data_IF_741892941433
#
_entry.id   IF_741892941433
#
_cell.length_a   1.000
_cell.length_b   1.000
_cell.length_c   1.000
_cell.angle_alpha   90.00
_cell.angle_beta   90.00
_cell.angle_gamma   90.00
#
_symmetry.space_group_name_H-M   'P 1'
#
loop_
_entity.id
_entity.type
_entity.pdbx_description
1 polymer ?
#
# COMPACT_ATOMS: atom_id res chain seq x y z
N UNK A 1 -63.80 5.66 -49.77
CA UNK A 1 -62.78 5.30 -50.44
C UNK A 1 -62.21 4.97 -49.17
N UNK A 2 -62.11 3.52 -49.11
CA UNK A 2 -61.31 2.64 -48.05
C UNK A 2 -60.31 2.38 -47.87
N UNK A 3 -59.38 3.01 -46.76
CA UNK A 3 -58.03 3.29 -46.45
C UNK A 3 -57.67 2.08 -45.14
N UNK A 4 -56.92 1.04 -45.84
CA UNK A 4 -56.35 -0.12 -45.22
C UNK A 4 -55.35 0.15 -44.07
N UNK A 5 -55.62 -0.80 -42.99
CA UNK A 5 -54.81 -0.96 -41.80
C UNK A 5 -52.95 -1.11 -42.18
N UNK A 6 -52.07 -0.87 -41.36
CA UNK A 6 -50.64 -1.51 -41.39
C UNK A 6 -50.39 -1.49 -39.93
N UNK A 7 -50.64 -2.62 -38.95
CA UNK A 7 -49.69 -2.53 -37.80
C UNK A 7 -48.76 -2.89 -37.90
N UNK A 8 -47.26 -2.57 -37.98
CA UNK A 8 -46.21 -2.97 -37.87
C UNK A 8 -45.94 -3.57 -36.61
N UNK A 9 -45.92 -4.84 -36.43
CA UNK A 9 -45.31 -5.62 -35.13
C UNK A 9 -44.36 -5.34 -34.21
N UNK A 10 -43.94 -4.23 -33.35
CA UNK A 10 -42.41 -4.35 -32.82
C UNK A 10 -42.16 -5.43 -32.13
N UNK A 11 -41.18 -6.28 -33.05
CA UNK A 11 -40.68 -7.72 -31.71
C UNK A 11 -39.46 -6.88 -30.57
N UNK A 12 -40.14 -6.81 -29.75
CA UNK A 12 -38.62 -6.70 -28.45
C UNK A 12 -37.81 -7.82 -28.24
N UNK A 13 -36.79 -7.72 -29.02
CA UNK A 13 -35.47 -9.01 -28.94
C UNK A 13 -35.06 -8.92 -27.14
N UNK A 14 -35.53 -9.57 -26.58
CA UNK A 14 -34.85 -9.61 -25.04
C UNK A 14 -33.31 -9.80 -25.22
N UNK A 15 -32.40 -8.46 -25.06
CA UNK A 15 -30.74 -8.62 -24.73
C UNK A 15 -30.48 -9.72 -23.27
N UNK A 16 -30.31 -10.77 -23.37
CA UNK A 16 -29.98 -11.58 -22.31
C UNK A 16 -28.24 -10.62 -22.18
N UNK A 17 -28.41 -10.06 -20.95
CA UNK A 17 -26.74 -9.47 -20.86
C UNK A 17 -25.78 -10.99 -20.08
N UNK A 18 -24.67 -11.24 -20.45
CA UNK A 18 -24.16 -12.47 -20.20
C UNK A 18 -23.80 -11.28 -18.75
N UNK A 19 -23.61 -11.41 -17.80
CA UNK A 19 -22.65 -11.20 -16.80
C UNK A 19 -21.50 -11.82 -16.78
N UNK A 20 -20.37 -11.64 -17.10
CA UNK A 20 -19.18 -11.93 -16.99
C UNK A 20 -18.47 -11.87 -15.56
N UNK A 21 -18.64 -12.96 -14.62
CA UNK A 21 -17.93 -13.15 -13.33
C UNK A 21 -16.63 -12.56 -13.93
N UNK A 22 -16.52 -11.64 -13.45
CA UNK A 22 -14.75 -11.37 -13.33
C UNK A 22 -14.33 -11.82 -11.60
N UNK A 23 -12.72 -12.75 -12.49
CA UNK A 23 -12.31 -13.71 -11.17
C UNK A 23 -11.83 -13.00 -10.76
N UNK A 24 -12.76 -13.01 -9.34
CA UNK A 24 -12.07 -11.93 -8.12
C UNK A 24 -10.12 -12.09 -8.14
N UNK A 25 -9.65 -10.85 -8.96
CA UNK A 25 -7.94 -10.99 -8.52
C UNK A 25 -7.87 -10.67 -7.33
N UNK A 26 -6.75 -12.31 -7.09
CA UNK A 26 -5.87 -11.73 -5.34
C UNK A 26 -5.79 -10.67 -5.06
N UNK A 27 -6.37 -10.14 -3.99
CA UNK A 27 -6.39 -8.71 -3.07
C UNK A 27 -4.77 -8.64 -2.83
N UNK A 28 -3.87 -9.72 -2.98
CA UNK A 28 -2.28 -9.47 -2.14
C UNK A 28 -1.50 -10.01 -3.05
N UNK A 29 -1.86 -9.39 -4.91
CA UNK A 29 -0.80 -10.03 -5.95
C UNK A 29 -0.17 -8.80 -6.18
N UNK A 30 1.16 -8.79 -6.58
CA UNK A 30 2.02 -7.80 -7.24
C UNK A 30 1.45 -7.04 -8.48
N UNK A 31 0.63 -7.92 -9.31
CA UNK A 31 0.00 -7.62 -10.33
C UNK A 31 -1.53 -6.51 -10.22
N UNK A 32 -1.87 -6.64 -8.85
CA UNK A 32 -2.58 -5.51 -8.31
C UNK A 32 -2.32 -4.51 -8.04
N UNK A 33 -0.69 -4.00 -8.36
CA UNK A 33 -0.41 -2.51 -8.25
C UNK A 33 0.33 -1.77 -9.28
N UNK A 34 0.37 -0.59 -9.40
CA UNK A 34 1.30 -0.48 -10.37
C UNK A 34 2.25 0.64 -9.81
N UNK A 35 3.24 0.71 -10.27
CA UNK A 35 4.19 2.38 -10.02
C UNK A 35 3.46 3.45 -10.75
N UNK A 36 3.05 4.63 -9.58
CA UNK A 36 3.06 5.89 -10.37
C UNK A 36 4.08 6.62 -11.37
N UNK A 37 3.61 7.08 -12.32
CA UNK A 37 4.57 7.88 -13.21
C UNK A 37 5.15 8.99 -12.51
N UNK A 38 6.36 8.95 -11.55
CA UNK A 38 6.86 10.34 -11.21
C UNK A 38 8.12 10.63 -12.20
N UNK A 39 7.72 12.00 -12.04
CA UNK A 39 9.22 12.58 -12.85
C UNK A 39 10.36 12.42 -12.18
N UNK A 40 11.28 11.83 -12.38
CA UNK A 40 13.02 11.81 -11.90
C UNK A 40 12.47 10.64 -10.92
N UNK A 41 11.65 9.41 -11.17
CA UNK A 41 11.90 8.02 -10.00
C UNK A 41 12.20 6.97 -11.13
N UNK A 42 13.37 6.49 -10.72
CA UNK A 42 13.23 4.70 -11.54
C UNK A 42 12.62 3.61 -10.64
N UNK A 43 11.68 2.84 -10.93
CA UNK A 43 11.22 2.11 -10.00
C UNK A 43 12.06 0.93 -10.77
N UNK A 44 11.88 -0.04 -9.49
CA UNK A 44 12.78 -1.38 -9.61
C UNK A 44 11.77 -2.07 -9.56
N UNK A 45 11.17 -2.58 -8.02
CA UNK A 45 10.10 -3.70 -8.03
C UNK A 45 8.91 -3.05 -7.21
N UNK A 46 8.00 -4.33 -7.55
CA UNK A 46 7.02 -3.86 -6.50
C UNK A 46 6.85 -5.61 -5.68
N UNK A 47 6.22 -5.87 -4.93
CA UNK A 47 6.10 -7.15 -4.34
C UNK A 47 4.96 -7.09 -3.64
N UNK A 48 3.66 -7.77 -3.40
CA UNK A 48 3.16 -8.15 -2.75
C UNK A 48 2.81 -9.25 -2.05
N UNK A 49 2.94 -9.56 -0.74
CA UNK A 49 3.05 -10.73 -0.07
C UNK A 49 1.93 -10.71 1.17
N UNK A 50 0.94 -11.36 1.56
CA UNK A 50 0.01 -11.08 2.89
C UNK A 50 0.26 -12.28 3.16
N UNK A 51 0.71 -11.36 4.86
CA UNK A 51 0.54 -12.67 6.28
C UNK A 51 -0.31 -12.34 7.12
N UNK A 52 -0.81 -13.43 7.98
CA UNK A 52 -1.52 -13.49 8.79
C UNK A 52 -1.13 -14.01 10.29
N UNK A 53 -1.46 -13.53 11.52
CA UNK A 53 -1.09 -13.78 12.80
C UNK A 53 0.12 -12.82 13.20
N UNK A 54 0.35 -11.66 12.18
CA UNK A 54 1.65 -11.36 12.63
C UNK A 54 1.40 -10.46 14.64
N UNK A 55 2.14 -11.27 15.14
CA UNK A 55 2.10 -11.16 16.40
C UNK A 55 3.34 -10.72 16.82
N UNK A 56 4.51 -10.89 15.87
CA UNK A 56 6.01 -10.02 16.70
C UNK A 56 6.07 -8.42 17.08
N UNK A 57 6.15 -8.13 18.45
CA UNK A 57 6.26 -7.03 18.52
C UNK A 57 7.42 -6.70 19.05
N UNK A 58 8.46 -5.28 18.63
CA UNK A 58 9.40 -5.11 19.57
C UNK A 58 9.51 -4.92 21.07
N UNK A 59 8.02 -4.41 21.20
CA UNK A 59 7.87 -3.51 22.38
C UNK A 59 8.55 -2.34 22.78
N UNK A 60 9.03 -1.69 21.63
CA UNK A 60 10.07 -0.85 22.11
C UNK A 60 9.18 0.90 21.94
N UNK A 61 7.87 -0.14 21.37
CA UNK A 61 7.00 1.15 21.38
C UNK A 61 5.84 1.38 21.74
N UNK A 62 5.20 2.26 22.53
CA UNK A 62 3.88 2.16 23.06
C UNK A 62 2.83 1.59 22.57
N UNK A 63 2.73 1.62 21.05
CA UNK A 63 1.99 1.08 20.24
C UNK A 63 1.79 -0.38 20.03
N UNK A 64 2.62 -1.07 20.65
CA UNK A 64 2.87 -2.20 20.69
C UNK A 64 1.74 -2.92 21.56
N UNK A 65 1.54 -2.20 22.45
CA UNK A 65 -0.13 -2.68 23.05
C UNK A 65 -1.05 -2.69 22.30
N UNK A 66 -1.00 -2.35 21.33
CA UNK A 66 -2.07 -2.16 20.51
C UNK A 66 -2.43 -3.07 19.43
N UNK A 67 -1.67 -4.01 19.22
CA UNK A 67 -1.54 -5.01 18.33
C UNK A 67 -2.26 -6.09 19.04
N UNK A 68 -3.40 -6.96 18.23
CA UNK A 68 -4.82 -7.63 18.94
C UNK A 68 -4.11 -8.91 19.38
N UNK A 69 -4.12 -10.17 20.40
CA UNK A 69 -3.66 -11.27 20.68
C UNK A 69 -4.00 -12.04 19.67
N UNK A 70 -4.81 -11.99 18.63
CA UNK A 70 -5.01 -12.72 17.38
C UNK A 70 -3.94 -12.39 16.67
N UNK A 71 -3.22 -11.25 16.61
CA UNK A 71 -2.28 -10.93 15.67
C UNK A 71 -2.92 -10.07 14.82
N UNK A 72 -2.07 -9.70 13.54
CA UNK A 72 -2.30 -9.27 12.60
C UNK A 72 -2.13 -9.71 10.93
N UNK A 73 -3.32 -9.36 10.52
CA UNK A 73 -3.70 -10.04 9.01
C UNK A 73 -3.31 -9.07 8.02
N UNK A 74 -3.05 -9.03 6.83
CA UNK A 74 -2.59 -7.42 6.08
C UNK A 74 -1.62 -8.48 4.59
N UNK A 75 -1.83 -7.31 3.53
CA UNK A 75 -0.99 -7.66 2.33
C UNK A 75 0.25 -6.71 2.64
N UNK A 76 1.54 -7.10 2.69
CA UNK A 76 2.71 -6.24 2.61
C UNK A 76 3.06 -6.03 1.23
N UNK A 77 3.03 -4.56 1.02
CA UNK A 77 2.98 -4.10 -0.33
C UNK A 77 4.74 -3.42 -0.24
N UNK A 78 5.84 -3.95 -0.86
CA UNK A 78 6.88 -3.64 -0.68
C UNK A 78 7.57 -2.91 -2.25
N UNK A 79 7.72 -1.79 -2.25
CA UNK A 79 7.78 -1.14 -3.74
C UNK A 79 9.80 -0.63 -3.31
N UNK A 80 10.24 -1.06 -4.08
CA UNK A 80 11.52 -0.22 -4.57
C UNK A 80 11.77 0.45 -5.81
N UNK A 81 12.51 1.99 -5.27
CA UNK A 81 13.02 2.67 -6.46
C UNK A 81 14.05 3.85 -6.35
N UNK A 82 14.61 4.25 -7.33
CA UNK A 82 15.96 5.28 -6.88
C UNK A 82 15.70 6.61 -7.34
N UNK A 83 16.58 7.80 -6.96
CA UNK A 83 16.48 8.65 -7.58
C UNK A 83 17.47 8.66 -9.05
N UNK A 84 17.47 9.77 -10.00
CA UNK A 84 18.23 9.73 -10.76
C UNK A 84 19.73 10.15 -10.45
N UNK A 85 20.97 9.81 -10.56
CA UNK A 85 22.19 10.30 -9.90
C UNK A 85 22.18 9.53 -8.78
N UNK A 86 21.60 8.78 -8.26
CA UNK A 86 21.93 8.43 -6.72
C UNK A 86 21.72 7.21 -6.93
N UNK A 87 22.57 6.24 -6.05
CA UNK A 87 23.01 5.33 -5.79
C UNK A 87 22.33 4.48 -4.74
N UNK A 88 21.61 5.21 -4.11
CA UNK A 88 20.64 4.24 -3.07
C UNK A 88 19.37 3.93 -3.40
N UNK A 89 19.16 2.72 -2.98
CA UNK A 89 17.55 2.30 -3.18
C UNK A 89 17.12 2.63 -2.23
N UNK A 90 16.03 3.33 -2.54
CA UNK A 90 15.04 3.44 -1.43
C UNK A 90 13.54 2.23 -1.22
N UNK A 91 13.31 1.53 -0.39
CA UNK A 91 12.73 0.59 -0.15
C UNK A 91 11.12 1.57 0.76
N UNK A 92 10.45 1.30 0.31
CA UNK A 92 8.80 1.33 0.83
C UNK A 92 8.23 0.23 1.14
N UNK A 93 7.58 -0.08 2.27
CA UNK A 93 6.51 -1.27 2.92
C UNK A 93 5.67 -0.30 3.12
N UNK A 94 4.11 -0.84 2.94
CA UNK A 94 3.17 -0.88 2.88
C UNK A 94 2.14 -1.79 3.62
N UNK A 95 1.75 -1.96 4.66
CA UNK A 95 0.63 -2.90 4.98
C UNK A 95 -0.86 -2.50 4.81
N UNK A 96 -1.60 -3.25 4.25
CA UNK A 96 -2.62 -3.11 3.72
C UNK A 96 -3.63 -4.05 4.50
N UNK A 97 -4.69 -3.70 5.37
CA UNK A 97 -5.75 -4.50 6.11
C UNK A 97 -6.55 -5.12 5.05
N UNK A 98 -7.37 -6.26 5.57
CA UNK A 98 -7.99 -7.03 4.84
C UNK A 98 -9.08 -5.89 4.28
N UNK A 99 -9.88 -6.06 3.00
CA UNK A 99 -11.13 -5.01 2.90
C UNK A 99 -11.93 -4.74 4.09
N UNK A 100 -12.43 -5.50 4.71
CA UNK A 100 -13.26 -5.43 6.22
C UNK A 100 -12.87 -4.83 6.90
N UNK A 101 -11.72 -4.82 7.36
CA UNK A 101 -10.90 -4.17 8.46
C UNK A 101 -10.78 -2.65 7.82
N UNK A 102 -9.81 -2.52 6.59
CA UNK A 102 -10.07 -1.44 5.87
C UNK A 102 -10.29 0.33 6.59
N UNK A 103 -9.97 0.94 6.95
CA UNK A 103 -10.94 2.37 7.45
C UNK A 103 -10.64 3.70 6.62
N UNK A 104 -10.52 3.32 5.02
CA UNK A 104 -10.21 4.13 4.39
C UNK A 104 -9.06 5.51 4.96
N UNK A 105 -8.13 5.70 5.40
CA UNK A 105 -6.94 6.20 6.07
C UNK A 105 -5.89 5.61 6.11
N UNK A 106 -4.78 6.40 5.35
CA UNK A 106 -3.35 6.15 5.20
C UNK A 106 -2.69 6.94 6.75
N UNK A 107 -2.01 6.37 6.48
CA UNK A 107 -0.73 6.48 7.93
C UNK A 107 0.84 6.13 7.27
N UNK A 108 1.79 7.81 7.00
CA UNK A 108 2.95 6.94 6.99
C UNK A 108 3.48 7.34 8.41
N UNK A 109 5.05 6.70 8.45
CA UNK A 109 5.30 6.40 9.67
C UNK A 109 6.79 6.24 9.85
N UNK A 110 7.14 7.34 10.16
CA UNK A 110 8.71 7.94 10.55
C UNK A 110 9.85 7.15 11.11
N UNK A 111 10.97 7.20 11.59
CA UNK A 111 12.16 6.95 11.71
C UNK A 111 12.25 7.42 13.21
N UNK A 112 13.07 7.46 13.64
CA UNK A 112 13.70 7.89 14.94
C UNK A 112 15.20 8.13 14.73
N UNK A 113 15.77 8.98 15.46
CA UNK A 113 17.22 9.34 15.21
C UNK A 113 17.83 9.57 13.93
N UNK A 114 18.94 9.10 13.67
CA UNK A 114 19.87 8.93 12.44
C UNK A 114 18.54 7.83 11.65
N UNK A 115 17.96 6.88 11.91
CA UNK A 115 17.47 5.68 11.30
C UNK A 115 16.01 6.76 10.39
N UNK A 116 15.65 6.12 9.25
CA UNK A 116 14.19 6.39 8.45
C UNK A 116 13.36 4.96 8.91
N UNK A 117 12.30 5.00 9.13
CA UNK A 117 11.09 3.76 8.94
C UNK A 117 10.64 3.08 10.05
N UNK A 118 10.41 2.10 9.96
CA UNK A 118 9.95 1.44 11.96
C UNK A 118 11.00 0.84 11.44
N UNK A 119 11.45 0.50 13.27
CA UNK A 119 11.39 -0.43 14.06
C UNK A 119 11.27 -1.26 14.44
N UNK A 120 11.08 -2.55 14.28
CA UNK A 120 10.06 -3.56 15.33
C UNK A 120 8.89 -3.59 14.78
N UNK A 121 8.63 -3.29 13.93
CA UNK A 121 7.22 -2.83 13.23
C UNK A 121 5.95 -2.84 14.15
N UNK A 122 6.15 -2.25 15.69
CA UNK A 122 5.08 -2.10 16.66
C UNK A 122 3.97 -0.88 15.91
N UNK A 123 4.10 -0.01 15.34
CA UNK A 123 3.69 1.03 14.64
C UNK A 123 2.52 0.55 13.54
N UNK A 124 3.45 -0.29 12.67
CA UNK A 124 2.88 -0.66 11.74
C UNK A 124 1.86 -1.83 11.92
N UNK A 125 2.28 -2.77 13.12
CA UNK A 125 0.76 -3.62 13.69
C UNK A 125 -0.16 -3.30 14.03
N UNK A 126 0.46 -1.86 14.93
CA UNK A 126 -0.93 -1.34 15.62
C UNK A 126 -2.24 -0.70 14.76
N UNK A 127 -1.61 0.30 13.96
CA UNK A 127 -2.29 1.19 13.31
C UNK A 127 -2.75 0.72 12.20
N UNK A 128 -2.21 -1.15 11.13
CA UNK A 128 -2.87 -1.97 10.53
C UNK A 128 -4.28 -2.30 11.44
N UNK A 129 -3.92 -3.12 12.51
CA UNK A 129 -5.02 -3.64 13.42
C UNK A 129 -6.10 -2.96 13.65
N UNK A 130 -6.01 -1.14 13.49
CA UNK A 130 -6.61 -0.38 13.42
C UNK A 130 -7.63 0.00 12.21
N UNK A 131 -7.32 -0.70 10.99
CA UNK A 131 -7.69 -0.54 10.23
C UNK A 131 -6.90 0.68 8.80
N UNK A 132 -6.08 0.97 9.30
CA UNK A 132 -5.52 2.20 8.65
C UNK A 132 -4.30 1.21 7.08
N UNK A 133 -4.16 2.07 6.47
CA UNK A 133 -2.88 1.92 5.36
C UNK A 133 -1.70 2.49 5.89
N UNK A 134 -0.97 1.52 6.19
CA UNK A 134 0.26 1.60 7.03
C UNK A 134 1.54 1.97 6.16
N UNK A 135 2.23 3.50 5.73
CA UNK A 135 3.56 2.98 4.91
C UNK A 135 4.85 3.64 6.10
N UNK A 136 5.63 2.85 5.77
CA UNK A 136 7.42 3.11 6.10
C UNK A 136 8.26 3.02 5.02
N UNK A 137 9.50 3.96 5.09
CA UNK A 137 10.59 4.03 3.84
C UNK A 137 11.81 3.98 4.88
N UNK A 138 12.66 3.27 4.07
CA UNK A 138 14.22 3.21 4.42
C UNK A 138 15.05 4.34 4.02
N UNK A 139 14.32 5.49 3.15
CA UNK A 139 14.93 6.67 3.09
C UNK A 139 15.88 6.46 2.13
N UNK A 140 16.49 4.97 1.47
CA UNK A 140 17.31 4.91 1.02
C UNK A 140 18.95 4.93 1.79
N UNK A 141 19.15 4.90 3.50
CA UNK A 141 20.01 4.28 4.38
C UNK A 141 19.70 2.98 4.73
N UNK A 142 21.04 2.40 3.82
CA UNK A 142 20.86 1.01 4.17
C UNK A 142 21.68 1.25 5.76
N UNK A 143 20.65 0.82 6.52
CA UNK A 143 21.33 0.06 7.86
C UNK A 143 21.71 -1.05 7.94
N UNK A 144 23.11 -1.83 7.79
CA UNK A 144 23.28 -2.85 8.43
C UNK A 144 23.31 -2.09 9.81
N UNK A 145 23.12 -3.09 10.52
CA UNK A 145 23.67 -2.69 11.74
C UNK A 145 24.87 -2.47 12.09
N UNK A 146 25.23 -0.71 12.21
CA UNK A 146 26.60 -0.27 12.07
C UNK A 146 27.53 -0.78 13.82
N UNK A 147 27.74 -1.90 13.78
CA UNK A 147 28.69 -2.10 14.53
C UNK A 147 30.31 -1.46 14.44
N UNK A 148 30.39 -0.46 13.37
CA UNK A 148 31.65 0.93 13.47
C UNK A 148 31.34 1.75 13.01
N UNK A 149 30.87 2.92 14.36
CA UNK A 149 31.68 3.88 14.55
C UNK A 149 31.31 5.18 13.92
N UNK A 150 31.22 5.14 12.38
CA UNK A 150 30.83 6.43 11.54
C UNK A 150 29.54 6.68 11.24
N UNK A 151 29.23 7.69 11.95
CA UNK A 151 28.39 8.56 11.35
C UNK A 151 28.25 9.54 10.66
N UNK A 152 27.75 8.86 9.10
CA UNK A 152 27.84 9.50 7.91
C UNK A 152 26.51 10.70 7.73
N UNK A 153 26.53 11.63 8.30
CA UNK A 153 25.43 13.04 8.07
C UNK A 153 24.91 13.16 7.15
N UNK A 154 24.24 12.99 6.16
CA UNK A 154 23.51 14.36 4.90
C UNK A 154 22.42 14.23 4.94
N UNK A 155 21.46 15.39 4.64
CA UNK A 155 19.99 15.78 4.58
C UNK A 155 18.95 15.18 4.62
N UNK A 156 18.36 14.98 5.68
CA UNK A 156 17.26 16.07 5.47
C UNK A 156 16.11 15.89 5.45
N UNK A 157 15.27 15.45 5.67
CA UNK A 157 13.73 15.04 5.49
C UNK A 157 13.08 16.40 5.95
N UNK A 158 13.15 17.04 5.03
CA UNK A 158 12.18 18.73 4.59
C UNK A 158 10.63 17.96 3.91
N UNK A 159 9.82 16.92 4.36
CA UNK A 159 8.84 16.35 3.90
C UNK A 159 7.78 16.30 4.69
N UNK A 160 7.39 16.92 6.07
CA UNK A 160 6.56 17.56 6.61
C UNK A 160 5.46 18.42 5.79
N UNK A 161 4.37 17.56 5.62
CA UNK A 161 2.91 18.25 5.02
C UNK A 161 2.83 18.37 3.65
N UNK A 162 3.75 17.43 2.91
CA UNK A 162 3.10 17.84 1.03
C UNK A 162 3.20 16.56 0.45
N UNK A 163 3.63 15.27 0.82
CA UNK A 163 3.37 14.33 -0.08
C UNK A 163 1.81 13.21 0.44
N UNK A 164 1.50 13.20 1.95
CA UNK A 164 0.18 13.10 1.98
C UNK A 164 -1.04 13.18 0.87
N UNK A 165 -0.72 13.85 0.53
CA UNK A 165 -2.03 14.54 -0.87
C UNK A 165 -1.98 13.38 -2.19
N UNK A 166 -1.20 12.52 -2.35
CA UNK A 166 -0.92 12.25 -3.77
C UNK A 166 -0.62 10.32 -4.37
N UNK A 167 -0.78 9.86 -2.82
CA UNK A 167 -1.64 8.94 -2.47
C UNK A 167 -2.85 8.36 -2.22
N UNK A 168 -3.92 8.77 -3.36
CA UNK A 168 -4.84 8.20 -3.65
C UNK A 168 -4.40 6.72 -3.94
N UNK A 169 -4.96 5.72 -3.08
CA UNK A 169 -4.78 4.30 -3.52
C UNK A 169 -6.19 4.55 -4.60
N UNK A 170 -5.95 4.81 -5.63
CA UNK A 170 -7.27 4.46 -7.10
C UNK A 170 -6.59 2.81 -7.08
N UNK A 171 -6.97 1.81 -5.68
CA UNK A 171 -7.10 0.06 -6.00
C UNK A 171 -8.22 0.10 -5.40
N UNK A 172 -9.49 -0.07 -6.11
CA UNK A 172 -10.03 -0.70 -5.25
C UNK A 172 -9.95 -2.16 -5.15
N UNK A 173 -9.89 -2.55 -3.99
CA UNK A 173 -10.34 -3.96 -3.70
C UNK A 173 -11.33 -3.66 -3.04
#
# INVERSE_FOLDING_TARGET
MVASLILAGFTLAAAVHAAAVHAAADPCSSTSFSFPRLEGLIHHSTTAKPFTNFTQNSGWKPEAALVPPEGVTACNVTISYTRPNSNSLITVRIWLPLQEAYNARFLGIGGGGWLTGEIGDDVMAAYTASGYDVAATDGGVRTKPVLDGRLVALQGWEAESRSAREFRVQGVA
#
